data_IF_095320678817
#
_entry.id   IF_095320678817
#
_cell.length_a   1.000
_cell.length_b   1.000
_cell.length_c   1.000
_cell.angle_alpha   90.00
_cell.angle_beta   90.00
_cell.angle_gamma   90.00
#
_symmetry.space_group_name_H-M   'P 1'
#
loop_
_entity.id
_entity.type
_entity.pdbx_description
1 polymer ?
2 non-polymer ?
3 non-polymer ?
4 non-polymer ?
5 non-polymer ?
6 water ?
#
# COMPACT_ATOMS: atom_id res chain seq x y z
N UNK A 13 -5.71 1.35 20.17
CA UNK A 13 -5.22 2.52 19.41
C UNK A 13 -6.29 3.04 18.45
N UNK A 14 -6.17 4.32 18.03
CA UNK A 14 -7.10 4.97 17.11
C UNK A 14 -6.98 4.48 15.67
N UNK A 15 -8.09 4.05 15.10
CA UNK A 15 -8.10 3.55 13.73
C UNK A 15 -8.81 4.53 12.81
N UNK A 16 -8.36 4.60 11.55
CA UNK A 16 -8.97 5.50 10.59
C UNK A 16 -9.66 4.78 9.43
N UNK A 17 -10.66 5.44 8.86
CA UNK A 17 -11.39 4.89 7.74
C UNK A 17 -10.49 4.95 6.50
N UNK A 18 -10.43 3.85 5.76
CA UNK A 18 -9.60 3.78 4.57
C UNK A 18 -10.16 4.41 3.31
N UNK A 19 -11.41 4.87 3.35
CA UNK A 19 -11.99 5.56 2.19
C UNK A 19 -12.84 6.74 2.67
N UNK A 20 -12.84 7.82 1.90
CA UNK A 20 -13.63 9.01 2.24
C UNK A 20 -14.84 9.07 1.32
N UNK A 21 -15.98 8.63 1.84
CA UNK A 21 -17.21 8.66 1.06
C UNK A 21 -17.17 7.88 -0.24
N UNK A 22 -17.03 8.57 -1.39
CA UNK A 22 -16.98 7.92 -2.70
C UNK A 22 -15.85 6.91 -2.84
N UNK A 23 -14.69 7.25 -2.28
CA UNK A 23 -13.54 6.38 -2.38
C UNK A 23 -12.87 6.54 -3.74
N UNK A 24 -12.90 7.77 -4.26
CA UNK A 24 -12.29 8.04 -5.55
C UNK A 24 -10.88 8.63 -5.39
N UNK A 25 -10.45 8.84 -4.15
CA UNK A 25 -9.13 9.40 -3.87
C UNK A 25 -8.59 8.93 -2.52
N UNK A 26 -7.26 8.89 -2.37
CA UNK A 26 -6.57 8.47 -1.14
C UNK A 26 -7.01 9.31 0.04
N UNK A 27 -6.99 8.76 1.25
CA UNK A 27 -7.37 9.53 2.42
C UNK A 27 -6.15 10.32 2.88
N UNK A 28 -4.98 9.95 2.37
CA UNK A 28 -3.76 10.63 2.77
C UNK A 28 -2.59 10.32 1.84
N UNK A 29 -1.70 11.29 1.74
CA UNK A 29 -0.51 11.16 0.91
C UNK A 29 0.69 11.61 1.72
N UNK A 30 1.75 10.82 1.70
CA UNK A 30 2.98 11.16 2.39
C UNK A 30 4.10 11.16 1.37
N UNK A 31 5.00 12.12 1.50
CA UNK A 31 6.12 12.24 0.59
C UNK A 31 7.40 11.96 1.37
N UNK A 32 8.37 11.30 0.74
CA UNK A 32 9.63 11.00 1.43
C UNK A 32 10.84 11.34 0.59
N UNK A 33 11.93 11.65 1.29
CA UNK A 33 13.21 11.93 0.64
C UNK A 33 13.85 10.55 0.50
N UNK A 34 13.91 10.06 -0.73
CA UNK A 34 14.48 8.74 -0.97
C UNK A 34 15.88 8.57 -0.38
N UNK A 35 16.75 9.54 -0.64
CA UNK A 35 18.12 9.48 -0.14
C UNK A 35 18.21 9.42 1.39
N UNK A 36 17.16 9.84 2.09
CA UNK A 36 17.20 9.84 3.55
C UNK A 36 16.62 8.58 4.19
N UNK A 37 15.89 7.80 3.40
CA UNK A 37 15.28 6.59 3.93
C UNK A 37 16.27 5.51 4.31
N UNK A 38 16.22 5.08 5.57
CA UNK A 38 17.09 3.99 6.02
C UNK A 38 16.20 2.77 6.25
N UNK A 39 14.98 3.01 6.73
CA UNK A 39 14.02 1.94 6.97
C UNK A 39 13.17 1.73 5.70
N UNK A 40 13.36 0.58 5.05
CA UNK A 40 12.62 0.26 3.83
C UNK A 40 11.50 -0.73 4.04
N UNK A 41 10.63 -0.46 5.01
CA UNK A 41 9.51 -1.33 5.28
C UNK A 41 8.34 -0.52 5.83
N UNK A 42 7.13 -1.08 5.75
CA UNK A 42 5.94 -0.44 6.28
C UNK A 42 5.09 -1.52 6.94
N UNK A 43 4.34 -1.14 7.98
CA UNK A 43 3.50 -2.09 8.70
C UNK A 43 2.22 -1.43 9.16
N UNK A 44 1.18 -2.24 9.34
CA UNK A 44 -0.10 -1.72 9.76
C UNK A 44 -1.07 -2.86 10.04
N UNK A 45 -2.23 -2.52 10.58
CA UNK A 45 -3.27 -3.50 10.86
C UNK A 45 -4.47 -2.99 10.10
N UNK A 46 -5.22 -3.90 9.51
CA UNK A 46 -6.39 -3.53 8.73
C UNK A 46 -7.56 -4.46 9.06
N UNK A 47 -8.77 -3.93 9.02
CA UNK A 47 -9.96 -4.71 9.29
C UNK A 47 -10.94 -4.30 8.21
N UNK A 48 -11.64 -5.27 7.62
CA UNK A 48 -12.59 -4.96 6.55
C UNK A 48 -13.46 -6.16 6.15
N UNK A 49 -14.55 -5.84 5.46
CA UNK A 49 -15.49 -6.83 4.94
C UNK A 49 -15.49 -6.68 3.42
N UNK A 50 -14.76 -5.67 2.92
CA UNK A 50 -14.68 -5.36 1.48
C UNK A 50 -13.67 -6.27 0.78
N UNK A 51 -14.10 -6.99 -0.27
CA UNK A 51 -13.18 -7.88 -0.98
C UNK A 51 -12.29 -7.24 -2.04
N UNK A 52 -12.51 -5.97 -2.35
CA UNK A 52 -11.71 -5.33 -3.38
C UNK A 52 -11.40 -3.88 -3.05
N UNK A 53 -10.17 -3.45 -3.33
CA UNK A 53 -9.80 -2.07 -3.07
C UNK A 53 -8.31 -1.88 -2.87
N UNK A 54 -7.90 -0.62 -2.83
CA UNK A 54 -6.51 -0.28 -2.63
C UNK A 54 -6.25 -0.02 -1.17
N UNK A 55 -5.28 -0.73 -0.60
CA UNK A 55 -4.88 -0.52 0.78
C UNK A 55 -3.87 0.63 0.73
N UNK A 56 -2.85 0.54 -0.13
CA UNK A 56 -1.93 1.65 -0.28
C UNK A 56 -1.19 1.57 -1.61
N UNK A 57 -0.73 2.73 -2.06
CA UNK A 57 -0.04 2.90 -3.32
C UNK A 57 1.25 3.63 -3.03
N UNK A 58 2.24 3.42 -3.89
CA UNK A 58 3.52 4.09 -3.72
C UNK A 58 4.16 4.29 -5.06
N UNK A 59 4.91 5.38 -5.22
CA UNK A 59 5.61 5.65 -6.47
C UNK A 59 6.77 6.63 -6.32
N UNK A 60 7.59 6.74 -7.36
CA UNK A 60 8.69 7.69 -7.38
C UNK A 60 8.35 8.43 -8.64
N UNK A 61 7.47 7.80 -9.42
CA UNK A 61 7.02 8.31 -10.70
C UNK A 61 5.70 7.58 -10.97
N UNK A 62 4.60 8.33 -11.15
CA UNK A 62 3.33 7.65 -11.40
C UNK A 62 3.30 6.94 -12.74
N UNK A 63 4.14 7.39 -13.67
CA UNK A 63 4.18 6.79 -14.99
C UNK A 63 4.91 5.44 -15.10
N UNK A 64 6.14 5.38 -14.59
CA UNK A 64 6.93 4.17 -14.75
C UNK A 64 7.64 3.60 -13.53
N UNK A 65 7.28 4.05 -12.34
CA UNK A 65 7.93 3.53 -11.15
C UNK A 65 6.93 3.54 -10.01
N UNK A 66 6.02 2.56 -10.02
CA UNK A 66 4.97 2.52 -9.00
C UNK A 66 4.64 1.12 -8.44
N UNK A 67 3.90 1.11 -7.33
CA UNK A 67 3.52 -0.10 -6.62
C UNK A 67 2.13 0.06 -5.96
N UNK A 68 1.38 -1.03 -5.89
CA UNK A 68 0.09 -0.99 -5.21
C UNK A 68 -0.20 -2.29 -4.48
N UNK A 69 -0.68 -2.17 -3.24
CA UNK A 69 -1.09 -3.33 -2.44
C UNK A 69 -2.57 -3.11 -2.20
N UNK A 70 -3.37 -4.11 -2.53
CA UNK A 70 -4.79 -3.98 -2.31
C UNK A 70 -5.38 -5.33 -2.07
N UNK A 71 -6.69 -5.42 -2.25
CA UNK A 71 -7.40 -6.67 -2.10
C UNK A 71 -8.19 -6.97 -3.37
N UNK A 72 -8.23 -8.24 -3.75
CA UNK A 72 -9.03 -8.68 -4.89
C UNK A 72 -9.52 -10.06 -4.44
N UNK A 73 -10.85 -10.24 -4.51
CA UNK A 73 -11.54 -11.44 -4.04
C UNK A 73 -11.10 -11.75 -2.61
N UNK A 74 -11.03 -10.70 -1.79
CA UNK A 74 -10.65 -10.83 -0.39
C UNK A 74 -9.18 -11.08 -0.06
N UNK A 75 -8.36 -11.26 -1.09
CA UNK A 75 -6.96 -11.56 -0.87
C UNK A 75 -6.03 -10.47 -1.33
N UNK A 76 -4.86 -10.40 -0.71
CA UNK A 76 -3.82 -9.42 -1.04
C UNK A 76 -3.49 -9.53 -2.51
N UNK A 77 -3.31 -8.38 -3.13
CA UNK A 77 -2.88 -8.32 -4.51
C UNK A 77 -1.86 -7.20 -4.61
N UNK A 78 -0.78 -7.47 -5.34
CA UNK A 78 0.23 -6.48 -5.56
C UNK A 78 0.42 -6.27 -7.05
N UNK A 79 0.42 -5.00 -7.46
CA UNK A 79 0.71 -4.64 -8.82
C UNK A 79 1.96 -3.77 -8.69
N UNK A 80 2.86 -3.95 -9.63
CA UNK A 80 4.13 -3.27 -9.54
C UNK A 80 4.61 -3.00 -10.95
N UNK A 81 5.21 -1.84 -11.15
CA UNK A 81 5.72 -1.47 -12.47
C UNK A 81 6.97 -0.60 -12.35
N UNK A 82 8.10 -1.12 -12.79
CA UNK A 82 9.35 -0.36 -12.76
C UNK A 82 10.32 -0.92 -13.80
N UNK A 83 11.51 -0.34 -13.84
CA UNK A 83 12.54 -0.74 -14.79
C UNK A 83 12.78 -2.25 -14.85
N UNK A 84 12.80 -2.89 -13.68
CA UNK A 84 13.09 -4.32 -13.57
C UNK A 84 11.94 -5.30 -13.64
N UNK A 85 10.76 -4.88 -13.24
CA UNK A 85 9.66 -5.82 -13.24
C UNK A 85 8.31 -5.15 -13.42
N UNK A 86 7.38 -5.92 -13.94
CA UNK A 86 6.02 -5.46 -14.17
C UNK A 86 5.16 -6.67 -13.89
N UNK A 87 4.33 -6.59 -12.86
CA UNK A 87 3.55 -7.75 -12.48
C UNK A 87 2.28 -7.47 -11.72
N UNK A 88 1.42 -8.48 -11.71
CA UNK A 88 0.12 -8.46 -11.03
C UNK A 88 0.03 -9.83 -10.34
N UNK A 89 0.14 -9.82 -9.01
CA UNK A 89 0.13 -11.05 -8.23
C UNK A 89 -0.74 -11.07 -6.99
N UNK A 90 -1.55 -12.13 -6.84
CA UNK A 90 -2.39 -12.30 -5.66
C UNK A 90 -1.78 -13.37 -4.75
N UNK A 91 -1.94 -13.23 -3.43
CA UNK A 91 -1.38 -14.19 -2.47
C UNK A 91 -1.95 -14.04 -1.06
N UNK A 92 -1.70 -15.04 -0.24
CA UNK A 92 -2.13 -14.99 1.14
C UNK A 92 -3.58 -15.35 1.36
N UNK A 93 -3.99 -15.49 2.62
CA UNK A 93 -5.37 -15.84 2.94
C UNK A 93 -6.28 -14.64 2.70
N UNK A 94 -7.59 -14.88 2.73
CA UNK A 94 -8.54 -13.79 2.57
C UNK A 94 -8.44 -12.91 3.83
N UNK A 95 -8.62 -11.61 3.66
CA UNK A 95 -8.55 -10.71 4.81
C UNK A 95 -9.87 -9.97 4.99
N UNK A 96 -10.87 -10.31 4.19
CA UNK A 96 -12.16 -9.63 4.30
C UNK A 96 -13.13 -10.39 5.19
N UNK A 97 -12.65 -10.81 6.34
CA UNK A 97 -13.46 -11.55 7.30
C UNK A 97 -13.85 -10.69 8.50
N UNK A 98 -13.59 -9.39 8.41
CA UNK A 98 -13.94 -8.50 9.51
C UNK A 98 -13.03 -8.55 10.73
N UNK A 99 -11.91 -9.27 10.64
CA UNK A 99 -10.96 -9.36 11.76
C UNK A 99 -9.74 -8.47 11.49
N UNK A 100 -9.06 -8.04 12.56
CA UNK A 100 -7.87 -7.21 12.42
C UNK A 100 -6.74 -8.08 11.91
N UNK A 101 -6.00 -7.59 10.93
CA UNK A 101 -4.90 -8.38 10.40
C UNK A 101 -3.62 -7.56 10.36
N UNK A 102 -2.53 -8.12 10.87
CA UNK A 102 -1.25 -7.45 10.84
C UNK A 102 -0.66 -7.67 9.44
N UNK A 103 -0.19 -6.59 8.83
CA UNK A 103 0.42 -6.63 7.50
C UNK A 103 1.74 -5.87 7.48
N UNK A 104 2.75 -6.48 6.87
CA UNK A 104 4.07 -5.87 6.71
C UNK A 104 4.59 -6.03 5.27
N UNK A 105 5.08 -4.94 4.69
CA UNK A 105 5.65 -4.96 3.34
C UNK A 105 7.08 -4.49 3.52
N UNK A 106 8.02 -5.31 3.08
CA UNK A 106 9.43 -4.99 3.25
C UNK A 106 10.27 -5.20 2.02
N UNK A 107 11.37 -4.47 1.98
CA UNK A 107 12.34 -4.58 0.92
C UNK A 107 13.48 -5.39 1.50
N UNK A 108 13.74 -6.56 0.91
CA UNK A 108 14.82 -7.45 1.35
C UNK A 108 15.74 -7.62 0.13
N UNK A 109 16.81 -6.84 0.08
CA UNK A 109 17.69 -6.94 -1.07
C UNK A 109 16.92 -6.50 -2.31
N UNK A 110 16.91 -7.31 -3.36
CA UNK A 110 16.19 -6.93 -4.58
C UNK A 110 14.75 -7.41 -4.59
N UNK A 111 14.29 -7.90 -3.44
CA UNK A 111 12.94 -8.45 -3.31
C UNK A 111 11.98 -7.67 -2.41
N UNK A 112 10.68 -7.86 -2.64
CA UNK A 112 9.65 -7.23 -1.83
C UNK A 112 8.94 -8.39 -1.17
N UNK A 113 8.85 -8.33 0.15
CA UNK A 113 8.21 -9.37 0.94
C UNK A 113 6.92 -8.87 1.54
N UNK A 114 5.94 -9.76 1.60
CA UNK A 114 4.66 -9.43 2.19
C UNK A 114 4.41 -10.46 3.25
N UNK A 115 4.18 -9.98 4.48
CA UNK A 115 3.90 -10.87 5.59
C UNK A 115 2.51 -10.54 6.12
N UNK A 116 1.73 -11.56 6.44
CA UNK A 116 0.39 -11.37 6.96
C UNK A 116 0.24 -12.18 8.23
N UNK A 117 -0.28 -11.51 9.26
CA UNK A 117 -0.47 -12.12 10.58
C UNK A 117 0.74 -12.92 11.02
N UNK A 118 1.92 -12.34 10.82
CA UNK A 118 3.14 -13.00 11.21
C UNK A 118 3.72 -13.99 10.22
N UNK A 119 2.99 -14.36 9.16
CA UNK A 119 3.55 -15.33 8.22
C UNK A 119 3.90 -14.72 6.86
N UNK A 120 5.05 -15.10 6.32
CA UNK A 120 5.46 -14.63 5.00
C UNK A 120 4.56 -15.35 4.00
N UNK A 121 3.81 -14.60 3.20
CA UNK A 121 2.92 -15.21 2.23
C UNK A 121 3.35 -14.94 0.80
N UNK A 122 4.32 -14.04 0.63
CA UNK A 122 4.74 -13.71 -0.71
C UNK A 122 6.05 -12.96 -0.80
N UNK A 123 6.91 -13.41 -1.71
CA UNK A 123 8.19 -12.75 -1.94
C UNK A 123 8.38 -12.54 -3.43
N UNK A 124 8.36 -11.28 -3.84
CA UNK A 124 8.55 -10.93 -5.24
C UNK A 124 10.05 -10.64 -5.38
N UNK A 125 10.76 -11.55 -6.02
CA UNK A 125 12.19 -11.43 -6.18
C UNK A 125 12.60 -10.72 -7.46
N UNK A 126 13.79 -10.12 -7.43
CA UNK A 126 14.33 -9.39 -8.57
C UNK A 126 13.42 -8.27 -9.09
N UNK A 127 12.77 -7.53 -8.19
CA UNK A 127 11.88 -6.46 -8.62
C UNK A 127 12.41 -5.04 -8.39
N UNK A 128 13.51 -4.91 -7.68
CA UNK A 128 14.05 -3.57 -7.43
C UNK A 128 15.57 -3.53 -7.32
N UNK A 129 16.17 -2.61 -8.07
CA UNK A 129 17.61 -2.46 -8.05
C UNK A 129 18.00 -1.31 -7.13
N UNK A 130 19.10 -0.59 -7.44
CA UNK A 130 19.59 0.54 -6.64
C UNK A 130 18.51 1.21 -5.78
N UNK A 131 18.70 1.16 -4.46
CA UNK A 131 17.76 1.73 -3.50
C UNK A 131 16.53 0.83 -3.42
N UNK A 136 15.44 9.69 -9.17
CA UNK A 136 14.45 9.19 -8.22
C UNK A 136 14.71 9.81 -6.86
N UNK A 137 14.46 11.11 -6.72
CA UNK A 137 14.70 11.76 -5.43
C UNK A 137 13.58 11.60 -4.40
N UNK A 138 12.35 11.42 -4.87
CA UNK A 138 11.21 11.31 -3.97
C UNK A 138 10.28 10.11 -4.16
N UNK A 139 9.74 9.63 -3.03
CA UNK A 139 8.78 8.53 -3.02
C UNK A 139 7.50 9.02 -2.33
N UNK A 140 6.36 8.71 -2.94
CA UNK A 140 5.06 9.08 -2.41
C UNK A 140 4.30 7.83 -1.98
N UNK A 141 3.58 7.95 -0.86
CA UNK A 141 2.77 6.85 -0.35
C UNK A 141 1.35 7.38 -0.17
N UNK A 142 0.40 6.78 -0.86
CA UNK A 142 -0.99 7.19 -0.76
C UNK A 142 -1.78 6.06 -0.12
N UNK A 143 -2.64 6.41 0.83
CA UNK A 143 -3.42 5.41 1.51
C UNK A 143 -4.85 5.37 1.01
N UNK A 144 -5.38 4.16 0.78
CA UNK A 144 -6.75 4.00 0.34
C UNK A 144 -7.08 4.50 -1.06
N UNK A 145 -6.06 4.68 -1.89
CA UNK A 145 -6.29 5.17 -3.24
C UNK A 145 -5.00 5.23 -4.03
N UNK A 146 -5.11 5.59 -5.30
CA UNK A 146 -3.97 5.68 -6.21
C UNK A 146 -3.67 7.14 -6.52
N UNK A 147 -2.53 7.38 -7.16
CA UNK A 147 -2.18 8.74 -7.55
C UNK A 147 -2.29 8.88 -9.06
N UNK A 148 -3.06 7.97 -9.66
CA UNK A 148 -3.36 7.97 -11.08
C UNK A 148 -4.68 7.22 -11.24
N UNK A 149 -5.36 7.38 -12.38
CA UNK A 149 -6.64 6.70 -12.60
C UNK A 149 -6.56 5.17 -12.49
N UNK A 150 -7.61 4.56 -11.93
CA UNK A 150 -7.67 3.11 -11.76
C UNK A 150 -7.44 2.37 -13.07
N UNK A 151 -7.97 2.94 -14.14
CA UNK A 151 -7.86 2.40 -15.49
C UNK A 151 -6.40 2.29 -15.92
N UNK A 152 -5.53 3.03 -15.25
CA UNK A 152 -4.10 3.03 -15.58
C UNK A 152 -3.35 1.83 -15.01
N UNK A 153 -3.98 1.11 -14.08
CA UNK A 153 -3.37 -0.07 -13.48
C UNK A 153 -3.10 -1.16 -14.51
N UNK A 154 -2.21 -2.09 -14.19
CA UNK A 154 -1.95 -3.19 -15.10
C UNK A 154 -3.25 -3.97 -15.19
N UNK A 155 -3.91 -4.11 -14.05
CA UNK A 155 -5.18 -4.79 -13.97
C UNK A 155 -6.10 -3.95 -13.08
N UNK A 156 -7.03 -3.22 -13.70
CA UNK A 156 -7.98 -2.37 -12.99
C UNK A 156 -8.84 -3.07 -11.96
N UNK A 157 -9.14 -2.34 -10.90
CA UNK A 157 -10.04 -2.79 -9.86
C UNK A 157 -10.66 -1.47 -9.37
N UNK A 158 -11.71 -1.55 -8.57
CA UNK A 158 -12.35 -0.35 -8.04
C UNK A 158 -11.61 -0.10 -6.72
N UNK A 159 -10.82 0.99 -6.66
CA UNK A 159 -10.00 1.40 -5.51
C UNK A 159 -10.65 1.56 -4.16
N UNK A 160 -11.90 2.02 -4.12
CA UNK A 160 -12.58 2.20 -2.83
C UNK A 160 -12.47 0.98 -1.92
N UNK A 161 -11.91 1.18 -0.73
CA UNK A 161 -11.78 0.08 0.21
C UNK A 161 -12.46 0.45 1.53
N UNK A 162 -13.57 -0.22 1.81
CA UNK A 162 -14.33 0.02 3.03
C UNK A 162 -13.73 -0.77 4.19
N UNK A 163 -12.76 -0.16 4.87
CA UNK A 163 -12.12 -0.83 5.99
C UNK A 163 -11.38 0.12 6.91
N UNK A 164 -10.82 -0.43 7.98
CA UNK A 164 -10.10 0.39 8.95
C UNK A 164 -8.62 0.10 9.01
N UNK A 165 -7.86 1.13 9.33
CA UNK A 165 -6.42 1.05 9.43
C UNK A 165 -5.98 1.57 10.79
N UNK A 166 -4.99 0.94 11.38
CA UNK A 166 -4.48 1.43 12.66
C UNK A 166 -3.06 0.94 12.83
N UNK A 167 -2.37 1.48 13.83
CA UNK A 167 -0.98 1.11 14.13
C UNK A 167 -0.10 1.06 12.88
N UNK A 168 -0.32 2.00 11.98
CA UNK A 168 0.44 2.07 10.73
C UNK A 168 1.77 2.78 10.90
N UNK A 169 2.77 2.27 10.20
CA UNK A 169 4.11 2.83 10.21
C UNK A 169 4.54 2.83 8.75
N UNK A 170 4.89 4.00 8.21
CA UNK A 170 5.28 4.07 6.82
C UNK A 170 6.74 4.46 6.55
N UNK A 171 7.50 3.49 6.04
CA UNK A 171 8.91 3.69 5.73
C UNK A 171 9.71 4.29 6.89
N UNK A 172 10.43 5.37 6.59
CA UNK A 172 11.26 6.07 7.57
C UNK A 172 10.66 7.45 7.86
N UNK A 173 10.04 7.59 9.03
CA UNK A 173 9.42 8.86 9.42
C UNK A 173 10.40 10.02 9.34
N UNK A 174 11.64 9.77 9.75
CA UNK A 174 12.66 10.80 9.70
C UNK A 174 12.91 11.26 8.28
N UNK A 175 12.49 10.45 7.31
CA UNK A 175 12.71 10.81 5.92
C UNK A 175 11.47 11.45 5.29
N UNK A 176 10.39 11.50 6.06
CA UNK A 176 9.14 12.07 5.58
C UNK A 176 9.28 13.57 5.36
N UNK A 177 8.97 14.01 4.15
CA UNK A 177 9.05 15.42 3.81
C UNK A 177 7.74 16.16 4.09
N UNK A 178 6.61 15.51 3.82
CA UNK A 178 5.30 16.12 4.05
C UNK A 178 4.18 15.09 3.99
N UNK A 179 3.02 15.49 4.49
CA UNK A 179 1.84 14.64 4.53
C UNK A 179 0.64 15.51 4.21
N UNK A 180 -0.22 15.02 3.32
CA UNK A 180 -1.41 15.75 2.90
C UNK A 180 -2.64 14.88 3.01
N UNK A 181 -3.79 15.52 3.17
CA UNK A 181 -5.06 14.83 3.27
C UNK A 181 -6.06 15.60 2.41
N UNK A 182 -6.72 14.92 1.45
CA UNK A 182 -7.70 15.57 0.58
C UNK A 182 -8.78 16.21 1.45
N UNK A 183 -9.28 15.42 2.40
CA UNK A 183 -10.30 15.85 3.35
C UNK A 183 -9.86 15.37 4.73
N UNK A 184 -10.62 15.73 5.76
CA UNK A 184 -10.27 15.32 7.12
C UNK A 184 -10.39 13.80 7.28
N UNK A 185 -9.50 13.22 8.07
CA UNK A 185 -9.49 11.78 8.33
C UNK A 185 -10.62 11.40 9.28
N UNK A 186 -11.32 10.31 8.97
CA UNK A 186 -12.43 9.85 9.80
C UNK A 186 -12.03 8.64 10.64
N UNK A 187 -12.32 8.71 11.93
CA UNK A 187 -11.99 7.62 12.84
C UNK A 187 -12.96 6.46 12.73
N UNK A 188 -12.46 5.26 13.00
CA UNK A 188 -13.30 4.07 12.97
C UNK A 188 -13.84 3.85 14.37
N UNK A 189 -14.10 4.96 15.06
CA UNK A 189 -14.63 4.93 16.42
C UNK A 189 -16.02 5.55 16.45
X LIG B 1 -14.27 -2.02 -2.37
X LIG C 1 12.74 5.03 -12.40
X LIG D 1 8.94 -1.20 -0.12
X LIG D 1 8.53 -1.35 1.34
X LIG D 1 7.55 -0.33 1.84
X LIG D 1 6.72 0.40 0.86
X LIG D 1 6.82 0.23 -0.49
X LIG D 1 5.92 0.99 -1.44
X LIG D 1 6.69 1.64 -2.62
X LIG D 1 7.61 0.63 -3.36
X LIG D 1 8.58 -0.02 -2.34
X LIG D 1 7.84 -0.74 -1.15
X LIG D 1 9.58 -1.00 -3.05
X LIG D 1 10.33 -0.34 -4.24
X LIG D 1 9.34 0.25 -5.28
X LIG D 1 8.41 1.27 -4.51
X LIG D 1 7.68 2.00 -5.66
X LIG D 1 8.69 1.97 -6.85
X LIG D 1 9.95 1.21 -6.36
X LIG D 1 8.53 -0.90 -6.00
X LIG D 1 9.26 -2.19 -6.39
X LIG D 1 10.95 2.18 -5.80
X LIG D 1 11.75 2.93 -5.39
X LIG D 1 7.45 -0.14 3.04
X LIG D 1 10.59 0.53 -7.43
X LIG E 1 10.04 -7.35 10.66
X LIG E 1 8.96 -8.27 10.72
X LIG E 1 9.39 -9.61 10.25
X LIG E 1 8.50 -8.28 12.09
#
# INVERSE_FOLDING_TARGET
LRPVLPTQSAHDPPAVHLSNGPGQEPIAVMTFDLTKITKTSSSFEVRTWDPEGVIFYGDTNPKDDWFMLGLRDGRPEIQLHNHWAQLTVGAGPRLDDGRWHQVEVKMEGDSVLLEVDGEEVLRLRQVSGPLTSKRHPIMRIALGGLLFPASNLRLPLVPALDGCLRRDSWLDKQAEISASAPTSLRSCD
CA CA
ZN ZN
NOG C1 C2 C3 C4 C5 C6 C7 C8 C9 C10 C11 C12 C13 C14 C15 C16 C17 C18 C19 C20 C21 O3 O17
IPA C1 C2 C3 O2
#
